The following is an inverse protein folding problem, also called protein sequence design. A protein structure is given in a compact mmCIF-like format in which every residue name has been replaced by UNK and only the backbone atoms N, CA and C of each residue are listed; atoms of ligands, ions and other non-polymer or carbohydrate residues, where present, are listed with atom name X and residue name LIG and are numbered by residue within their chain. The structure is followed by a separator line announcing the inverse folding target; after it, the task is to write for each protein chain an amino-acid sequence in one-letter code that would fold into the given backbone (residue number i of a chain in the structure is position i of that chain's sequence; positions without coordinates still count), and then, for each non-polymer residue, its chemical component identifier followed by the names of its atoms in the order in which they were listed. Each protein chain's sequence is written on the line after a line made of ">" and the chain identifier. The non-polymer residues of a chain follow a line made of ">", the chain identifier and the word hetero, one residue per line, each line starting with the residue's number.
data_IF_421118566436
#
_entry.id   IF_421118566436
#
_cell.length_a   1.000
_cell.length_b   1.000
_cell.length_c   1.000
_cell.angle_alpha   90.00
_cell.angle_beta   90.00
_cell.angle_gamma   90.00
#
_symmetry.space_group_name_H-M   'P 1'
#
loop_
_entity.id
_entity.type
_entity.pdbx_description
1 polymer ?
#
# COMPACT_ATOMS: atom_id res chain seq x y z
N UNK A 1 -4.87 23.15 -26.36
CA UNK A 1 -3.75 22.90 -24.91
C UNK A 1 -3.95 21.54 -24.85
N UNK A 2 -3.58 20.42 -23.98
CA UNK A 2 -4.03 19.26 -24.18
C UNK A 2 -4.57 19.15 -22.37
N UNK A 3 -5.93 19.02 -22.93
CA UNK A 3 -6.56 18.84 -21.94
C UNK A 3 -5.89 18.09 -20.45
N UNK A 4 -5.72 18.82 -19.37
CA UNK A 4 -4.91 17.96 -17.89
C UNK A 4 -5.53 16.21 -17.73
N UNK A 5 -5.33 15.21 -17.86
CA UNK A 5 -6.35 14.31 -17.52
C UNK A 5 -6.59 14.26 -16.29
N UNK A 6 -7.90 14.27 -16.04
CA UNK A 6 -8.33 14.71 -14.17
C UNK A 6 -7.99 13.27 -13.38
N UNK A 7 -7.03 12.32 -14.20
CA UNK A 7 -6.31 11.48 -13.32
C UNK A 7 -5.02 12.25 -12.42
N UNK A 8 -4.72 13.68 -13.00
CA UNK A 8 -3.48 14.90 -12.67
C UNK A 8 -3.75 15.82 -11.67
N UNK A 9 -5.26 15.81 -11.60
CA UNK A 9 -6.03 16.71 -10.75
C UNK A 9 -5.41 16.45 -8.96
N UNK A 10 -5.31 17.11 -8.26
CA UNK A 10 -5.09 17.02 -7.07
C UNK A 10 -6.06 16.17 -5.66
N UNK A 11 -7.89 16.82 -6.51
CA UNK A 11 -8.70 16.01 -6.17
C UNK A 11 -9.28 15.27 -6.71
N UNK A 12 -8.29 14.07 -7.68
CA UNK A 12 -8.86 13.03 -8.09
C UNK A 12 -9.75 11.93 -7.99
N UNK A 13 -9.57 11.87 -6.30
CA UNK A 13 -10.36 10.97 -5.59
C UNK A 13 -11.58 11.18 -5.24
N UNK A 14 -11.89 12.46 -5.53
CA UNK A 14 -13.71 12.94 -5.60
C UNK A 14 -14.73 12.00 -5.77
N UNK A 15 -14.68 12.05 -7.20
CA UNK A 15 -14.93 10.87 -7.84
C UNK A 15 -15.81 9.08 -7.03
N UNK A 16 -14.81 8.94 -5.95
CA UNK A 16 -15.11 7.93 -5.34
C UNK A 16 -15.20 7.83 -3.68
N UNK A 17 -15.41 9.33 -2.85
CA UNK A 17 -15.72 9.37 -1.60
C UNK A 17 -14.32 9.55 -1.12
N UNK A 18 -14.24 9.98 0.28
CA UNK A 18 -13.66 9.97 1.40
C UNK A 18 -14.09 8.50 2.05
N UNK A 19 -13.10 7.50 2.88
CA UNK A 19 -12.93 6.60 3.64
C UNK A 19 -13.62 7.02 4.78
N UNK A 20 -14.42 6.08 5.28
CA UNK A 20 -15.38 6.36 6.60
C UNK A 20 -14.51 7.16 8.09
N UNK A 21 -14.78 7.45 8.49
CA UNK A 21 -14.09 8.34 9.62
C UNK A 21 -13.88 7.51 11.13
N UNK A 22 -15.16 6.36 11.02
CA UNK A 22 -14.30 4.90 11.99
C UNK A 22 -12.96 4.83 11.84
N UNK A 23 -12.24 4.65 11.18
CA UNK A 23 -11.23 4.41 10.68
C UNK A 23 -9.75 4.96 10.14
N UNK A 24 -10.13 6.43 10.85
CA UNK A 24 -9.50 6.97 10.71
C UNK A 24 -7.89 7.15 11.10
N UNK A 25 -7.86 6.21 12.27
CA UNK A 25 -6.22 6.05 13.25
C UNK A 25 -6.52 4.43 12.64
N UNK A 26 -5.97 4.30 11.62
CA UNK A 26 -5.27 2.86 11.38
C UNK A 26 -3.96 2.71 12.13
N UNK A 27 -3.24 1.43 12.04
CA UNK A 27 -1.90 1.81 12.62
C UNK A 27 -0.82 2.33 11.57
N UNK A 28 0.56 2.20 11.75
CA UNK A 28 1.42 2.28 11.13
C UNK A 28 2.59 1.62 11.14
N UNK A 29 3.40 1.22 10.45
CA UNK A 29 4.72 0.45 10.54
C UNK A 29 5.74 1.06 9.99
N UNK A 30 7.16 1.51 10.51
CA UNK A 30 8.47 2.09 10.28
C UNK A 30 9.09 1.01 9.00
N UNK A 31 9.78 2.46 8.66
CA UNK A 31 11.23 1.16 7.31
C UNK A 31 11.75 -0.01 7.94
N UNK A 32 12.47 0.24 9.20
CA UNK A 32 13.02 -0.88 9.90
C UNK A 32 12.26 -2.07 10.07
N UNK A 33 10.87 -1.74 10.79
CA UNK A 33 10.00 -3.06 11.28
C UNK A 33 9.70 -3.63 9.99
N UNK A 34 9.43 -2.71 8.56
CA UNK A 34 9.15 -4.00 7.26
C UNK A 34 10.05 -4.79 7.04
N UNK A 35 11.40 -3.79 7.00
CA UNK A 35 12.90 -4.77 6.96
C UNK A 35 12.94 -5.94 7.56
N UNK A 36 12.42 -5.82 9.15
CA UNK A 36 12.13 -6.99 9.68
C UNK A 36 11.43 -8.18 9.22
N UNK A 37 10.06 -7.82 8.89
CA UNK A 37 9.32 -8.37 8.53
C UNK A 37 9.84 -9.38 7.41
N UNK A 38 10.21 -8.53 5.91
CA UNK A 38 10.84 -9.32 5.17
C UNK A 38 11.70 -10.20 5.34
N UNK A 39 12.50 -10.15 6.62
CA UNK A 39 13.61 -10.81 6.65
C UNK A 39 13.14 -11.95 7.58
N UNK A 40 11.91 -12.02 8.80
CA UNK A 40 11.52 -13.40 9.16
C UNK A 40 10.02 -13.94 8.74
N UNK A 41 9.31 -13.41 7.76
CA UNK A 41 8.33 -13.55 7.42
C UNK A 41 7.96 -13.58 5.88
N UNK A 42 7.13 -14.54 5.93
CA UNK A 42 6.88 -14.97 3.94
C UNK A 42 5.52 -13.79 3.52
N UNK A 43 5.97 -13.02 2.78
CA UNK A 43 5.20 -11.94 1.95
C UNK A 43 4.13 -12.91 1.02
N UNK A 44 3.03 -12.43 1.31
CA UNK A 44 1.61 -12.85 0.60
C UNK A 44 1.32 -13.82 1.31
N UNK A 45 1.46 -14.19 2.14
CA UNK A 45 0.85 -15.14 3.46
C UNK A 45 1.07 -14.99 5.00
N UNK A 46 2.33 -13.98 5.75
CA UNK A 46 2.12 -13.52 6.52
C UNK A 46 1.98 -12.16 6.55
N UNK A 47 2.37 -11.52 5.65
CA UNK A 47 1.65 -9.83 5.16
C UNK A 47 1.84 -9.39 4.10
N UNK A 48 1.52 -8.44 3.33
CA UNK A 48 1.54 -7.96 1.96
C UNK A 48 1.90 -6.44 2.18
N UNK A 49 3.01 -5.97 1.22
CA UNK A 49 3.14 -4.66 0.68
C UNK A 49 2.07 -4.23 -0.45
N UNK A 50 1.70 -3.61 -0.08
CA UNK A 50 0.93 -2.36 -1.31
C UNK A 50 1.24 -0.98 -1.94
N UNK A 51 1.87 -1.32 -2.81
CA UNK A 51 2.19 0.03 -3.91
C UNK A 51 0.64 1.02 -3.98
N UNK A 52 0.68 1.58 -3.86
CA UNK A 52 -0.46 2.68 -4.45
C UNK A 52 0.03 3.80 -5.39
N UNK A 53 1.34 3.71 -5.88
CA UNK A 53 1.88 4.92 -6.68
C UNK A 53 1.09 4.54 -8.35
N UNK A 54 0.98 5.29 -9.07
CA UNK A 54 0.83 4.85 -10.54
C UNK A 54 1.57 4.03 -11.18
N UNK A 55 1.59 3.20 -12.06
CA UNK A 55 1.58 1.64 -12.39
C UNK A 55 3.19 2.53 -13.09
N UNK A 56 3.10 3.40 -13.65
CA UNK A 56 4.60 4.42 -14.33
C UNK A 56 5.70 4.11 -13.30
N UNK A 57 5.93 3.73 -11.97
CA UNK A 57 6.39 4.03 -10.96
C UNK A 57 7.68 3.04 -11.37
N UNK A 58 9.22 3.36 -11.31
CA UNK A 58 10.21 2.90 -11.72
C UNK A 58 11.13 2.20 -10.53
N UNK A 59 10.89 1.87 -9.45
CA UNK A 59 11.29 1.11 -8.63
C UNK A 59 10.17 0.59 -7.87
N UNK A 60 10.37 -0.44 -6.83
CA UNK A 60 9.40 -0.98 -5.66
C UNK A 60 10.29 -1.92 -4.62
N UNK A 61 9.64 -1.40 -3.18
CA UNK A 61 9.75 -2.60 -2.10
C UNK A 61 10.32 -4.07 -2.88
N UNK A 62 10.98 -4.26 -2.50
CA UNK A 62 10.62 -6.34 -2.64
C UNK A 62 9.34 -6.92 -2.32
N UNK A 63 9.05 -7.97 -3.06
CA UNK A 63 7.35 -8.31 -3.31
C UNK A 63 6.20 -7.36 -2.82
N UNK A 64 6.49 -6.34 -2.74
CA UNK A 64 5.22 -5.34 -2.73
C UNK A 64 4.33 -5.79 -4.28
N UNK A 65 2.93 -5.33 -4.52
CA UNK A 65 2.41 -5.55 -5.25
C UNK A 65 1.69 -4.02 -5.59
N UNK A 66 2.12 -3.51 -6.93
CA UNK A 66 1.33 -2.24 -7.12
C UNK A 66 0.07 -2.49 -7.75
N UNK A 67 -0.67 -1.56 -6.94
CA UNK A 67 -2.35 -1.53 -7.07
C UNK A 67 -2.54 -0.04 -6.68
N UNK A 68 -2.72 0.59 -7.94
CA UNK A 68 -2.90 1.94 -8.00
C UNK A 68 -3.89 2.55 -7.43
N UNK A 69 -3.74 3.95 -6.52
CA UNK A 69 -4.81 4.34 -5.62
C UNK A 69 -5.99 4.47 -6.76
N UNK A 70 -5.79 5.05 -8.01
CA UNK A 70 -6.59 5.42 -9.37
C UNK A 70 -7.91 4.72 -9.23
N UNK A 71 -7.67 3.66 -9.42
CA UNK A 71 -8.37 2.21 -9.72
C UNK A 71 -8.68 1.54 -9.20
N UNK A 72 -8.32 1.57 -7.21
CA UNK A 72 -8.53 0.79 -6.15
C UNK A 72 -10.04 1.04 -6.03
N UNK A 73 -10.42 1.50 -5.90
CA UNK A 73 -11.87 1.63 -5.16
C UNK A 73 -12.60 0.67 -5.79
N UNK A 74 -12.68 0.75 -7.25
CA UNK A 74 -13.47 -0.22 -7.95
C UNK A 74 -12.83 -1.21 -8.35
N UNK A 75 -12.13 -1.97 -7.84
CA UNK A 75 -11.11 -3.29 -8.16
C UNK A 75 -11.58 -3.81 -6.29
N UNK A 76 -11.91 -3.69 -5.55
CA UNK A 76 -11.89 -3.56 -3.93
C UNK A 76 -12.80 -4.86 -4.10
N UNK A 77 -13.83 -4.97 -4.78
CA UNK A 77 -14.89 -6.41 -4.62
C UNK A 77 -13.93 -7.31 -5.03
N UNK A 78 -13.56 -7.69 -5.73
CA UNK A 78 -12.28 -9.00 -6.47
C UNK A 78 -11.22 -8.77 -5.61
N UNK A 79 -10.39 -7.64 -5.53
CA UNK A 79 -9.07 -7.93 -4.19
C UNK A 79 -9.42 -8.30 -2.91
N UNK A 80 -10.85 -8.06 -2.48
CA UNK A 80 -11.06 -8.35 -0.93
C UNK A 80 -10.91 -9.99 -0.35
N UNK A 81 -11.42 -11.31 -1.49
CA UNK A 81 -11.15 -12.51 -0.97
C UNK A 81 -9.48 -12.81 -0.93
N UNK A 82 -8.88 -12.33 -2.28
CA UNK A 82 -7.66 -12.47 -2.51
C UNK A 82 -6.70 -12.10 -0.97
N UNK A 83 -6.82 -10.95 -0.66
CA UNK A 83 -6.24 -10.22 0.17
C UNK A 83 -6.91 -10.57 1.85
N UNK A 84 -8.03 -10.48 2.34
CA UNK A 84 -8.69 -10.52 3.54
C UNK A 84 -8.01 -11.51 4.18
N UNK A 85 -7.66 -12.38 3.99
CA UNK A 85 -6.86 -13.69 4.28
C UNK A 85 -5.37 -13.86 5.33
N UNK A 86 -4.86 -12.42 4.29
CA UNK A 86 -3.25 -11.75 4.99
C UNK A 86 -3.40 -11.59 6.32
N UNK A 87 -2.63 -12.07 7.01
CA UNK A 87 -2.62 -10.87 8.77
C UNK A 87 -2.42 -9.62 8.68
N UNK A 88 -1.73 -8.81 8.07
CA UNK A 88 -1.17 -8.00 7.49
C UNK A 88 -1.18 -7.19 5.94
N UNK A 89 -1.18 -6.33 5.95
CA UNK A 89 -1.28 -5.23 4.59
C UNK A 89 -0.98 -4.06 5.03
N UNK A 90 0.20 -3.91 4.57
CA UNK A 90 1.02 -2.71 4.67
C UNK A 90 0.62 -1.63 3.04
N UNK A 91 -0.02 -0.96 3.73
CA UNK A 91 -0.21 0.71 2.00
C UNK A 91 1.02 1.11 2.50
N UNK A 92 1.24 1.85 0.98
CA UNK A 92 2.35 2.57 0.60
C UNK A 92 2.24 3.73 -0.30
N UNK A 93 2.66 4.54 -0.46
CA UNK A 93 3.24 6.02 -1.70
C UNK A 93 3.96 6.24 -1.40
N UNK A 94 4.34 7.22 -2.05
CA UNK A 94 6.01 8.20 -2.56
C UNK A 94 5.87 8.58 -0.62
N UNK A 95 5.31 9.58 0.14
CA UNK A 95 5.84 9.36 1.64
C UNK A 95 4.36 9.08 2.18
N UNK A 96 3.91 8.54 1.91
CA UNK A 96 2.32 8.38 2.48
C UNK A 96 1.46 9.20 3.32
N UNK A 97 1.65 9.96 2.28
CA UNK A 97 0.61 11.13 3.26
C UNK A 97 -0.63 11.40 2.12
N UNK A 98 -0.66 10.82 1.27
CA UNK A 98 -1.97 11.55 0.81
C UNK A 98 -2.81 10.07 0.00
N UNK A 99 -2.29 8.98 -1.08
CA UNK A 99 -2.79 8.05 -2.10
C UNK A 99 -3.05 6.95 -0.65
N UNK A 100 -1.96 6.49 0.18
CA UNK A 100 -1.41 5.26 0.92
C UNK A 100 -2.90 5.65 1.77
N UNK A 101 -2.63 6.49 3.09
CA UNK A 101 -4.22 6.63 3.91
C UNK A 101 -5.48 6.47 3.19
N UNK A 102 -5.48 7.20 2.17
CA UNK A 102 -7.18 6.81 1.76
C UNK A 102 -7.09 5.40 0.84
N UNK A 103 -5.97 4.88 0.63
CA UNK A 103 -6.08 3.87 -0.06
C UNK A 103 -6.34 2.42 0.88
N UNK A 104 -5.76 2.48 1.93
CA UNK A 104 -5.82 2.23 3.26
C UNK A 104 -7.14 1.84 4.09
N UNK A 105 -7.55 2.91 3.94
CA UNK A 105 -9.17 3.68 4.41
C UNK A 105 -10.10 2.64 3.63
N UNK A 106 -10.07 3.17 2.24
CA UNK A 106 -10.82 2.24 1.33
C UNK A 106 -11.06 0.76 1.47
N UNK A 107 -9.66 -0.15 1.85
CA UNK A 107 -9.83 -1.14 1.90
C UNK A 107 -10.45 -1.74 3.43
N UNK A 108 -9.91 -1.08 4.30
CA UNK A 108 -10.50 -1.24 5.74
C UNK A 108 -11.54 -1.07 5.70
N UNK A 109 -12.80 -0.09 4.73
CA UNK A 109 -13.92 0.20 4.71
C UNK A 109 -14.59 -0.95 4.29
N UNK A 110 -13.78 -1.45 3.05
CA UNK A 110 -14.75 -2.80 2.37
C UNK A 110 -14.60 -3.83 2.77
N UNK A 111 -13.25 -4.04 3.97
CA UNK A 111 -13.09 -5.19 4.81
C UNK A 111 -14.28 -5.33 6.13
N UNK A 112 -14.58 -4.61 6.70
CA UNK A 112 -15.91 -3.50 7.32
C UNK A 112 -17.41 -3.92 6.78
N UNK A 113 -17.51 -3.76 6.02
CA UNK A 113 -18.80 -3.69 4.69
C UNK A 113 -18.89 -4.96 4.27
N UNK A 114 -18.12 -5.81 4.45
CA UNK A 114 -18.57 -7.24 3.50
C UNK A 114 -18.15 -8.19 5.19
N UNK A 115 -17.98 -7.62 5.93
CA UNK A 115 -18.36 -8.32 7.53
C UNK A 115 -17.17 -9.45 7.77
N UNK A 116 -16.49 -9.06 7.30
CA UNK A 116 -15.11 -10.09 6.82
C UNK A 116 -14.12 -10.05 7.98
N UNK A 117 -14.25 -8.99 8.86
CA UNK A 117 -13.27 -8.71 10.06
C UNK A 117 -13.91 -7.72 11.25
N UNK A 118 -13.79 -7.83 12.25
CA UNK A 118 -14.03 -6.63 13.46
C UNK A 118 -13.60 -5.29 13.58
N UNK A 119 -13.86 -4.36 13.54
CA UNK A 119 -13.34 -2.86 13.98
C UNK A 119 -11.67 -3.28 14.38
N UNK A 120 -11.57 -3.95 15.30
CA UNK A 120 -10.68 -4.31 16.27
C UNK A 120 -9.19 -5.53 15.71
N UNK A 121 -9.95 -5.88 14.96
CA UNK A 121 -9.35 -6.57 14.15
C UNK A 121 -8.59 -6.00 12.55
N UNK A 122 -9.39 -5.36 11.87
CA UNK A 122 -9.02 -4.24 10.82
C UNK A 122 -7.93 -3.43 11.13
N UNK A 123 -8.15 -2.86 12.45
CA UNK A 123 -7.04 -1.62 12.63
C UNK A 123 -5.72 -2.72 12.96
N UNK A 124 -5.55 -3.49 13.30
CA UNK A 124 -4.60 -4.27 13.58
C UNK A 124 -3.61 -4.82 12.08
N UNK A 125 -5.10 -5.36 11.03
CA UNK A 125 -4.29 -6.20 9.81
C UNK A 125 -4.05 -4.33 8.67
N UNK A 126 -4.64 -3.73 9.15
CA UNK A 126 -4.81 -2.54 7.55
C UNK A 126 -3.61 -1.77 8.47
N UNK A 127 -2.01 -1.55 7.86
CA UNK A 127 -1.13 -0.26 8.29
C UNK A 127 -0.69 0.38 7.21
N UNK A 128 -0.33 1.06 7.69
CA UNK A 128 0.71 2.48 6.26
C UNK A 128 2.00 2.69 6.82
N UNK A 129 2.77 2.29 5.47
CA UNK A 129 4.06 2.36 6.06
C UNK A 129 4.67 3.81 6.05
N UNK A 130 5.33 3.92 6.85
CA UNK A 130 5.66 5.38 7.67
C UNK A 130 6.70 6.39 6.11
N UNK A 131 6.94 6.95 5.82
CA UNK A 131 7.94 7.63 4.82
C UNK A 131 7.70 7.07 3.39
N UNK A 132 7.04 6.05 3.14
CA UNK A 132 6.77 5.41 2.31
C UNK A 132 8.23 4.94 1.03
N UNK A 133 8.04 4.57 0.05
CA UNK A 133 9.29 4.34 -1.50
C UNK A 133 10.59 5.56 -0.69
N UNK A 134 10.56 6.58 -0.59
CA UNK A 134 11.20 7.52 -0.51
C UNK A 134 12.07 7.22 0.40
N UNK A 135 11.39 6.90 1.92
CA UNK A 135 12.01 7.15 3.06
C UNK A 135 12.72 5.65 3.23
N UNK A 136 12.30 4.49 2.37
CA UNK A 136 12.83 3.00 1.92
C UNK A 136 13.92 3.08 1.42
N UNK A 137 14.11 4.00 0.16
CA UNK A 137 15.14 4.08 -0.51
C UNK A 137 16.44 5.18 -0.17
N UNK A 138 16.20 6.08 0.75
CA UNK A 138 17.44 6.78 1.77
C UNK A 138 18.05 5.50 2.41
N UNK A 139 16.86 4.45 2.98
CA UNK A 139 17.79 3.56 3.77
C UNK A 139 18.63 2.33 3.12
N UNK A 140 18.08 1.95 1.79
CA UNK A 140 18.18 1.02 1.36
C UNK A 140 18.67 0.94 -0.16
N UNK A 141 18.54 2.42 -0.33
CA UNK A 141 18.92 2.04 -1.84
C UNK A 141 17.35 1.79 -3.09
N UNK A 142 17.87 2.57 -4.05
CA UNK A 142 16.60 2.27 -5.23
C UNK A 142 17.32 1.20 -5.83
N UNK A 143 15.94 0.02 -6.08
CA UNK A 143 15.76 -0.75 -6.54
C UNK A 143 16.32 -0.92 -8.81
N UNK A 144 16.53 -1.86 -9.06
CA UNK A 144 16.32 -2.08 -10.54
C UNK A 144 15.22 -2.45 -10.82
N UNK A 145 14.49 -0.90 -11.95
CA UNK A 145 13.69 -0.48 -12.46
C UNK A 145 12.99 -2.54 -13.47
N UNK A 146 13.82 -3.07 -13.66
CA UNK A 146 13.96 -4.50 -14.30
C UNK A 146 13.57 -5.41 -13.32
N UNK A 147 14.20 -5.50 -12.07
CA UNK A 147 13.96 -6.59 -11.18
C UNK A 147 13.18 -5.42 -9.76
N UNK A 148 12.54 -4.54 -10.41
CA UNK A 148 11.17 -4.27 -9.19
C UNK A 148 10.31 -5.36 -8.72
N UNK A 149 10.00 -5.23 -7.16
CA UNK A 149 9.16 -5.63 -6.85
C UNK A 149 10.12 -7.52 -6.60
N UNK A 150 11.16 -7.73 -7.37
CA UNK A 150 11.76 -8.86 -6.95
C UNK A 150 12.80 -9.09 -5.88
N UNK A 151 13.09 -10.00 -4.77
CA UNK A 151 13.80 -10.04 -3.85
C UNK A 151 14.98 -9.75 -4.14
N UNK A 152 15.81 -9.81 -5.19
CA UNK A 152 17.29 -9.23 -5.69
C UNK A 152 16.62 -8.01 -6.30
N UNK A 153 15.84 -7.47 -6.34
CA UNK A 153 15.25 -5.73 -7.05
C UNK A 153 16.64 -5.45 -6.09
N UNK A 154 17.08 -4.74 -5.00
CA UNK A 154 17.63 -3.85 -4.37
C UNK A 154 18.87 -3.49 -5.05
N UNK A 155 19.48 -3.04 -4.89
CA UNK A 155 21.14 -2.56 -5.04
C UNK A 155 21.97 -2.78 -4.00
N UNK A 156 21.44 -2.76 -2.61
CA UNK A 156 21.94 -3.00 -1.51
C UNK A 156 21.41 -4.19 -0.83
N UNK A 157 22.12 -5.20 -0.62
CA UNK A 157 21.27 -6.47 -0.22
C UNK A 157 21.24 -6.32 1.24
N UNK A 158 21.16 -5.46 2.01
CA UNK A 158 21.72 -5.44 3.68
C UNK A 158 19.79 -5.06 3.91
N UNK A 159 18.96 -5.95 4.32
CA UNK A 159 18.06 -6.22 4.80
C UNK A 159 17.98 -7.37 5.66
#
# INVERSE_FOLDING_TARGET
>A
MPEHHPIDAKDWYSVYGAPRNSLQHLGSITIEELAILLSQRTVGKDFLVIDVRRADCTSMIPGAVNIPAHSLPVSLAPLLPLLSHIPLIVFHCSRSAGRAPRAAGWYADALQTQEMHTSEEIKKRVVILQGGIVRWEEIFGAGDLHKRGQKEGMRTTQL
#
